data_IF_712953137883
#
_entry.id   IF_712953137883
#
_cell.length_a   1.000
_cell.length_b   1.000
_cell.length_c   1.000
_cell.angle_alpha   90.00
_cell.angle_beta   90.00
_cell.angle_gamma   90.00
#
_symmetry.space_group_name_H-M   'P 1'
#
loop_
_entity.id
_entity.type
_entity.pdbx_description
1 polymer ?
#
# COMPACT_ATOMS: atom_id res chain seq x y z
N UNK A 1 -23.54 7.84 -6.61
CA UNK A 1 -22.28 7.01 -5.81
C UNK A 1 -21.16 8.14 -5.82
N UNK A 2 -20.29 8.79 -6.55
CA UNK A 2 -19.78 9.89 -6.07
C UNK A 2 -19.85 10.82 -4.96
N UNK A 3 -20.93 11.68 -4.53
CA UNK A 3 -21.88 12.14 -3.45
C UNK A 3 -21.48 11.07 -2.43
N UNK A 4 -22.03 10.09 -2.69
CA UNK A 4 -21.83 9.01 -1.74
C UNK A 4 -20.59 9.09 -0.84
N UNK A 5 -20.00 8.14 -1.59
CA UNK A 5 -18.51 7.95 -1.44
C UNK A 5 -17.67 9.07 -0.79
N UNK A 6 -17.93 10.56 -1.24
CA UNK A 6 -17.44 11.72 -0.56
C UNK A 6 -18.09 11.97 1.00
N UNK A 7 -19.38 11.92 0.95
CA UNK A 7 -19.76 12.18 2.34
C UNK A 7 -19.07 10.73 3.25
N UNK A 8 -19.21 9.23 2.76
CA UNK A 8 -18.77 8.38 3.80
C UNK A 8 -17.44 8.90 3.84
N UNK A 9 -16.42 9.30 3.13
CA UNK A 9 -14.67 9.66 3.65
C UNK A 9 -15.08 10.91 4.87
N UNK A 10 -16.11 11.59 4.48
CA UNK A 10 -15.98 12.87 5.55
C UNK A 10 -16.32 12.11 6.57
N UNK A 11 -17.12 11.52 6.79
CA UNK A 11 -18.10 10.62 8.47
C UNK A 11 -16.88 9.77 8.61
N UNK A 12 -15.99 9.55 8.10
CA UNK A 12 -15.29 8.21 8.71
C UNK A 12 -13.82 9.08 9.32
N UNK A 13 -13.63 10.31 9.01
CA UNK A 13 -12.86 11.18 9.42
C UNK A 13 -11.65 11.79 8.95
N UNK A 14 -11.67 10.55 7.59
CA UNK A 14 -10.89 10.70 6.98
C UNK A 14 -10.15 11.94 5.80
N UNK A 15 -12.12 12.22 5.40
CA UNK A 15 -12.22 13.46 4.49
C UNK A 15 -12.35 14.99 5.46
N UNK A 16 -11.90 14.45 7.04
CA UNK A 16 -11.77 15.83 7.64
C UNK A 16 -10.18 16.67 7.72
N UNK A 17 -9.32 15.26 7.06
CA UNK A 17 -8.06 15.76 7.26
C UNK A 17 -7.33 16.67 6.42
N UNK A 18 -6.81 17.46 6.18
CA UNK A 18 -6.09 18.13 4.94
C UNK A 18 -5.45 17.12 3.89
N UNK A 19 -5.02 17.37 2.64
CA UNK A 19 -3.90 16.53 1.78
C UNK A 19 -2.89 16.26 2.27
N UNK A 20 -2.24 17.54 3.10
CA UNK A 20 -1.05 17.37 4.01
C UNK A 20 -1.17 16.13 4.82
N UNK A 21 -2.38 16.31 6.10
CA UNK A 21 -2.24 15.17 7.15
C UNK A 21 -2.07 13.99 6.61
N UNK A 22 -3.29 13.71 5.33
CA UNK A 22 -2.88 12.78 4.56
C UNK A 22 -1.96 12.02 4.11
N UNK A 23 -1.01 12.94 3.43
CA UNK A 23 0.19 12.45 3.39
C UNK A 23 1.05 11.93 4.40
N UNK A 24 1.02 12.88 5.29
CA UNK A 24 1.88 12.73 6.41
C UNK A 24 1.71 11.31 6.94
N UNK A 25 0.00 10.98 7.34
CA UNK A 25 -0.30 9.54 8.09
C UNK A 25 0.12 8.48 6.90
N UNK A 26 0.20 8.35 5.67
CA UNK A 26 0.22 7.54 4.89
C UNK A 26 1.81 7.40 4.85
N UNK A 27 2.83 8.02 4.74
CA UNK A 27 4.52 8.27 5.01
C UNK A 27 4.76 7.50 6.28
N UNK A 28 3.91 7.75 7.59
CA UNK A 28 4.39 7.08 8.88
C UNK A 28 4.01 5.82 8.57
N UNK A 29 3.08 5.33 8.01
CA UNK A 29 2.15 4.14 7.97
C UNK A 29 3.25 3.37 7.11
N UNK A 30 4.08 4.00 5.65
CA UNK A 30 4.76 3.20 5.29
C UNK A 30 6.19 2.60 5.44
N UNK A 31 6.32 4.27 5.98
CA UNK A 31 7.85 4.09 6.86
C UNK A 31 7.63 2.75 8.32
N UNK A 32 6.10 2.60 9.44
CA UNK A 32 5.84 1.51 9.80
C UNK A 32 6.34 0.22 9.63
N UNK A 33 5.76 0.22 8.24
CA UNK A 33 5.65 -1.05 7.14
C UNK A 33 7.26 -1.67 6.79
N UNK A 34 7.86 -0.46 6.23
CA UNK A 34 8.99 -0.52 5.87
C UNK A 34 10.13 -1.00 7.05
N UNK A 35 9.64 -0.44 7.53
CA UNK A 35 10.90 -0.79 9.42
C UNK A 35 10.67 -2.36 9.51
N UNK A 36 9.25 -2.63 9.15
CA UNK A 36 9.06 -3.61 10.06
C UNK A 36 9.09 -5.01 9.35
N UNK A 37 9.23 -4.96 7.49
CA UNK A 37 9.66 -5.60 6.70
C UNK A 37 10.75 -5.73 7.04
N UNK A 38 11.80 -4.90 7.56
CA UNK A 38 13.02 -4.69 7.12
C UNK A 38 13.88 -5.25 5.97
N UNK A 39 14.33 -6.06 6.06
CA UNK A 39 15.15 -7.20 5.08
C UNK A 39 14.35 -8.54 4.75
N UNK A 40 13.42 -8.67 5.90
CA UNK A 40 12.86 -10.02 4.91
C UNK A 40 11.71 -10.28 4.27
N UNK A 41 11.98 -11.22 3.49
CA UNK A 41 10.96 -11.37 2.20
C UNK A 41 9.78 -11.50 2.64
N UNK A 42 9.13 -11.43 4.05
CA UNK A 42 7.84 -11.45 3.78
C UNK A 42 7.66 -11.00 5.80
N UNK A 43 6.54 -10.53 6.33
CA UNK A 43 6.38 -9.28 7.14
C UNK A 43 6.98 -10.08 8.44
N UNK A 44 6.44 -11.29 8.64
CA UNK A 44 6.88 -12.63 9.64
C UNK A 44 8.18 -12.88 9.25
N UNK A 45 8.94 -13.27 8.70
CA UNK A 45 10.20 -13.99 8.15
C UNK A 45 10.19 -14.62 6.74
N UNK A 46 10.41 -15.78 6.78
CA UNK A 46 11.37 -16.74 5.20
C UNK A 46 10.01 -16.56 4.05
N UNK A 47 8.46 -17.10 4.90
CA UNK A 47 6.94 -17.65 4.35
C UNK A 47 5.79 -16.57 4.47
N UNK A 48 5.38 -16.90 3.45
CA UNK A 48 4.34 -15.42 3.37
C UNK A 48 3.03 -16.11 4.42
N UNK A 49 2.50 -15.67 5.46
CA UNK A 49 1.07 -15.40 5.99
C UNK A 49 -0.29 -14.99 5.38
N UNK A 50 -1.06 -14.73 6.57
CA UNK A 50 -2.37 -14.31 6.10
C UNK A 50 -2.15 -12.36 6.77
N UNK A 51 -1.18 -12.24 7.43
CA UNK A 51 -0.66 -10.92 7.47
C UNK A 51 -0.29 -10.39 5.63
N UNK A 52 0.74 -10.99 5.34
CA UNK A 52 1.37 -11.00 4.12
C UNK A 52 -0.13 -10.63 2.55
N UNK A 53 -0.74 -11.55 3.08
CA UNK A 53 -1.91 -11.62 1.73
C UNK A 53 -3.23 -10.55 2.49
N UNK A 54 -3.27 -9.50 3.43
CA UNK A 54 -3.58 -8.61 3.58
C UNK A 54 -2.93 -6.77 3.29
N UNK A 55 -2.30 -7.32 3.79
CA UNK A 55 -0.97 -6.19 3.28
C UNK A 55 -0.83 -5.78 1.95
N UNK A 56 -0.68 -7.33 1.14
CA UNK A 56 -0.81 -7.07 -0.59
C UNK A 56 -1.69 -6.20 -1.09
N UNK A 57 -3.53 -6.56 -0.17
CA UNK A 57 -4.00 -6.36 -0.92
C UNK A 57 -4.87 -5.46 -1.02
N UNK A 58 -4.29 -4.64 0.45
CA UNK A 58 -4.17 -2.75 0.11
C UNK A 58 -3.08 -1.88 -0.13
N UNK A 59 -1.24 -2.67 -0.01
CA UNK A 59 -0.55 -1.93 -0.67
C UNK A 59 -0.13 -1.81 -2.27
N UNK A 60 -0.78 -3.16 -2.17
CA UNK A 60 -0.37 -3.37 -3.80
C UNK A 60 -1.30 -2.34 -4.48
N UNK A 61 -2.63 -2.39 -4.40
CA UNK A 61 -3.50 -1.21 -4.91
C UNK A 61 -3.02 0.29 -4.75
N UNK A 62 -2.14 0.45 -3.69
CA UNK A 62 -1.72 2.00 -3.84
C UNK A 62 -0.66 1.76 -4.98
N UNK A 63 0.16 1.14 -5.23
CA UNK A 63 1.53 1.13 -5.70
C UNK A 63 1.24 0.57 -6.81
N UNK A 64 0.62 -0.11 -7.71
CA UNK A 64 0.40 -1.02 -8.98
C UNK A 64 -0.33 -0.19 -9.89
N UNK A 65 -1.25 0.99 -9.56
CA UNK A 65 -1.77 2.11 -10.31
C UNK A 65 -1.55 2.58 -11.69
N UNK A 66 -2.12 2.35 -12.86
CA UNK A 66 -0.75 2.67 -14.09
C UNK A 66 -1.42 4.21 -14.17
N UNK A 67 -1.40 5.56 -12.95
CA UNK A 67 -1.88 6.38 -13.21
C UNK A 67 -0.43 7.29 -12.47
N UNK A 68 -0.13 8.63 -12.61
CA UNK A 68 0.35 9.34 -11.44
C UNK A 68 -0.19 10.08 -10.55
N UNK A 69 0.04 9.78 -9.23
CA UNK A 69 -0.34 10.32 -8.10
C UNK A 69 0.89 10.75 -7.06
N UNK A 70 0.63 12.32 -6.46
CA UNK A 70 1.81 12.21 -5.46
C UNK A 70 2.12 11.68 -4.48
N UNK A 71 1.02 11.17 -3.81
CA UNK A 71 0.60 9.33 -3.04
C UNK A 71 1.58 8.46 -3.44
N UNK A 72 1.36 8.20 -5.28
CA UNK A 72 2.21 7.24 -5.51
C UNK A 72 3.73 7.43 -5.88
N UNK A 73 3.65 8.45 -5.86
CA UNK A 73 5.67 8.97 -6.18
C UNK A 73 6.35 8.67 -4.71
N UNK A 74 5.63 9.11 -3.62
CA UNK A 74 6.15 9.18 -1.98
C UNK A 74 6.08 7.97 -1.60
N UNK A 75 5.32 6.64 -1.80
CA UNK A 75 5.33 5.39 -1.24
C UNK A 75 6.08 4.33 -2.40
N UNK A 76 6.43 5.05 -3.76
CA UNK A 76 7.09 3.92 -4.55
C UNK A 76 8.92 4.17 -4.19
N UNK A 77 8.86 5.15 -2.89
CA UNK A 77 10.07 5.27 -2.38
C UNK A 77 10.59 4.69 -1.59
N UNK A 78 9.38 3.89 -0.86
CA UNK A 78 9.88 2.60 -0.05
C UNK A 78 10.34 1.21 -0.63
N UNK A 79 11.27 0.78 -1.33
CA UNK A 79 11.95 0.31 -2.23
C UNK A 79 11.69 -1.46 -1.26
N UNK A 80 12.10 -1.55 -0.45
CA UNK A 80 12.11 -3.21 0.31
C UNK A 80 10.31 -3.26 0.11
N UNK A 81 9.35 -2.28 0.41
CA UNK A 81 7.87 -2.55 -0.05
C UNK A 81 7.42 -2.76 -1.57
N UNK A 82 7.75 -1.86 -2.61
CA UNK A 82 7.75 -2.36 -3.86
C UNK A 82 8.11 -3.61 -4.21
N UNK A 83 9.17 -3.99 -3.52
CA UNK A 83 9.84 -5.56 -3.97
C UNK A 83 9.10 -6.57 -3.23
N UNK A 84 8.78 -6.63 -2.04
CA UNK A 84 7.85 -7.09 -1.84
C UNK A 84 6.08 -7.38 -2.22
N UNK A 85 5.89 -6.02 -2.39
CA UNK A 85 4.40 -6.39 -3.58
C UNK A 85 5.08 -7.10 -4.96
N UNK A 86 6.05 -6.76 -5.69
CA UNK A 86 6.61 -7.53 -6.98
C UNK A 86 6.79 -9.13 -6.64
N UNK A 87 6.82 -9.46 -5.15
CA UNK A 87 6.94 -10.92 -5.08
C UNK A 87 6.48 -11.26 -4.22
N UNK A 88 5.18 -10.48 -4.05
CA UNK A 88 4.01 -11.18 -3.60
C UNK A 88 3.11 -11.77 -5.27
N UNK A 89 3.18 -10.17 -6.11
CA UNK A 89 2.74 -10.61 -7.68
C UNK A 89 3.18 -11.89 -8.02
N UNK A 90 4.36 -12.10 -7.98
CA UNK A 90 5.05 -13.18 -8.69
C UNK A 90 4.79 -14.54 -8.37
N UNK A 91 4.90 -14.36 -6.72
CA UNK A 91 4.29 -15.94 -6.32
C UNK A 91 2.97 -16.32 -6.80
N UNK A 92 1.83 -15.22 -5.99
CA UNK A 92 0.54 -15.74 -5.99
C UNK A 92 -0.59 -15.35 -7.47
N UNK A 93 0.05 -14.17 -8.15
CA UNK A 93 -0.64 -13.62 -8.68
C UNK A 93 -0.04 -13.42 -10.30
N UNK A 94 1.17 -14.64 -10.80
CA UNK A 94 1.73 -14.40 -11.70
C UNK A 94 0.87 -14.43 -13.33
N UNK A 95 -0.40 -15.10 -13.05
CA UNK A 95 -1.04 -15.08 -14.81
C UNK A 95 -2.25 -14.01 -14.36
N UNK A 96 -2.34 -13.35 -13.64
CA UNK A 96 -3.48 -12.25 -13.22
C UNK A 96 -3.08 -11.06 -13.84
N UNK A 97 -2.14 -10.32 -13.14
CA UNK A 97 -1.13 -8.99 -13.86
C UNK A 97 -0.07 -8.76 -14.57
N UNK A 98 -0.49 -7.64 -15.47
CA UNK A 98 0.96 -7.91 -16.55
C UNK A 98 1.81 -6.92 -15.59
N UNK A 99 3.39 -7.60 -16.40
CA UNK A 99 4.75 -7.41 -16.01
C UNK A 99 4.96 -6.09 -16.13
#
# INVERSE_FOLDING_TARGET
MRKSIYNQIYEQGIGRHSEKEVCEIINADFQALSDYLADKPFFMGDKATTLDATAYGYIGNMILPPFKSMIIDRVSQFKNICQYCERMKQEFFHDYLPS
#
